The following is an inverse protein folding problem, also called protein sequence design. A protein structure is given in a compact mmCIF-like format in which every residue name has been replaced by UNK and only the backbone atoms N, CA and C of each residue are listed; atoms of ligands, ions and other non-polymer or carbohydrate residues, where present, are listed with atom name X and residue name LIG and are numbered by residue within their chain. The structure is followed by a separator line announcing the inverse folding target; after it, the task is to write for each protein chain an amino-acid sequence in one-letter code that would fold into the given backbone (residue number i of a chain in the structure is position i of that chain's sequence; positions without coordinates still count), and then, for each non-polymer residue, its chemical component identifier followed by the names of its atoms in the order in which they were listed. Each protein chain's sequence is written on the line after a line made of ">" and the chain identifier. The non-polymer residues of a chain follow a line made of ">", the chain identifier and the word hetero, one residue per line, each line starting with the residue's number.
data_IF_973751041543
#
_entry.id   IF_973751041543
#
_cell.length_a   1.000
_cell.length_b   1.000
_cell.length_c   1.000
_cell.angle_alpha   90.00
_cell.angle_beta   90.00
_cell.angle_gamma   90.00
#
_symmetry.space_group_name_H-M   'P 1'
#
loop_
_entity.id
_entity.type
_entity.pdbx_description
1 polymer ?
#
# COMPACT_ATOMS: atom_id res chain seq x y z
N UNK A 1 -23.53 -5.75 8.89
CA UNK A 1 -22.67 -6.51 7.79
C UNK A 1 -22.67 -5.62 6.61
N UNK A 2 -21.60 -5.34 5.88
CA UNK A 2 -20.78 -4.79 4.85
C UNK A 2 -21.38 -5.53 3.54
N UNK A 3 -21.61 -5.42 2.05
CA UNK A 3 -20.83 -5.82 1.32
C UNK A 3 -20.07 -4.83 0.01
N UNK A 4 -19.04 -5.09 0.80
CA UNK A 4 -18.01 -4.29 0.11
C UNK A 4 -17.66 -4.49 -1.46
N UNK A 5 -17.61 -3.68 -2.40
CA UNK A 5 -18.27 -3.90 -4.23
C UNK A 5 -16.42 -3.86 -4.67
N UNK A 6 -15.97 -3.29 -3.82
CA UNK A 6 -14.44 -2.64 -4.43
C UNK A 6 -13.43 -2.82 -2.89
N UNK A 7 -12.23 -4.26 -3.36
CA UNK A 7 -11.46 -4.12 -2.96
C UNK A 7 -10.01 -3.53 -3.14
N UNK A 8 -9.00 -2.72 -2.27
CA UNK A 8 -7.96 -2.06 -2.21
C UNK A 8 -6.91 -2.71 -2.14
N UNK A 9 -6.09 -3.72 -2.79
CA UNK A 9 -4.84 -3.87 -1.95
C UNK A 9 -3.46 -3.19 -2.27
N UNK A 10 -3.33 -2.89 -0.70
CA UNK A 10 -2.01 -1.87 -0.39
C UNK A 10 -1.22 -2.89 0.43
N UNK A 11 -0.08 -2.32 -0.09
CA UNK A 11 1.55 -2.60 0.47
C UNK A 11 2.19 -1.19 0.49
N UNK A 12 3.09 -1.20 1.56
CA UNK A 12 4.19 0.19 1.67
C UNK A 12 5.73 -0.52 2.29
N UNK A 13 6.29 0.11 1.61
CA UNK A 13 7.80 0.47 2.16
C UNK A 13 7.82 1.04 2.62
N UNK A 14 9.17 1.07 3.68
CA UNK A 14 9.57 1.76 4.39
C UNK A 14 11.24 1.95 4.67
N UNK A 15 11.34 3.09 5.69
CA UNK A 15 12.89 3.18 5.86
C UNK A 15 12.95 2.24 7.37
N UNK A 16 12.22 1.23 7.58
CA UNK A 16 12.40 0.61 9.05
C UNK A 16 11.42 -0.08 9.63
N UNK A 17 11.72 -0.86 10.11
CA UNK A 17 10.21 -1.58 11.13
C UNK A 17 9.33 -1.00 12.36
N UNK A 18 8.43 -1.55 12.35
CA UNK A 18 7.68 -0.54 13.75
C UNK A 18 8.63 -0.78 15.14
N UNK A 19 8.25 0.17 15.81
CA UNK A 19 9.24 0.76 16.91
C UNK A 19 10.24 1.57 16.30
N UNK A 20 10.70 2.10 15.04
CA UNK A 20 11.91 2.93 15.01
C UNK A 20 11.20 3.93 14.07
N UNK A 21 9.46 4.37 14.61
CA UNK A 21 9.03 5.34 14.01
C UNK A 21 9.19 5.47 12.42
N UNK A 22 9.17 4.41 11.52
CA UNK A 22 9.33 4.25 10.02
C UNK A 22 8.66 5.60 9.52
N UNK A 23 8.93 5.68 8.43
CA UNK A 23 8.59 6.82 7.15
C UNK A 23 8.75 5.68 5.83
N UNK A 24 7.17 6.16 5.03
CA UNK A 24 7.11 6.00 3.71
C UNK A 24 8.19 6.18 2.58
N UNK A 25 8.64 5.33 1.95
CA UNK A 25 9.08 5.47 1.06
C UNK A 25 8.38 4.53 -0.51
N UNK A 26 8.03 3.85 -0.25
CA UNK A 26 7.14 3.72 -1.20
C UNK A 26 5.89 2.86 -1.26
N UNK A 27 4.68 3.35 -1.93
CA UNK A 27 3.08 2.95 -1.67
C UNK A 27 2.63 1.87 -2.97
N UNK A 28 2.24 0.93 -3.48
CA UNK A 28 1.19 0.51 -3.94
C UNK A 28 -0.47 0.26 -3.40
N UNK A 29 -1.05 0.57 -4.46
CA UNK A 29 -2.90 0.68 -4.41
C UNK A 29 -3.09 0.02 -5.60
N UNK A 30 -3.98 -1.59 -5.52
CA UNK A 30 -4.46 -1.62 -6.73
C UNK A 30 -5.96 -2.18 -5.98
N UNK A 31 -6.70 -2.09 -6.83
CA UNK A 31 -8.11 -1.58 -6.92
C UNK A 31 -8.73 -3.09 -7.64
N UNK A 32 -9.29 -3.77 -6.98
CA UNK A 32 -10.55 -5.15 -7.80
C UNK A 32 -11.86 -4.85 -7.36
N UNK A 33 -12.81 -4.91 -8.49
CA UNK A 33 -13.81 -4.89 -7.95
C UNK A 33 -14.72 -6.71 -7.78
N UNK A 34 -14.61 -6.47 -6.67
CA UNK A 34 -15.93 -7.89 -5.87
C UNK A 34 -15.87 -9.03 -7.03
N UNK A 35 -16.89 -8.57 -8.30
CA UNK A 35 -16.89 -9.59 -9.65
C UNK A 35 -16.12 -10.03 -9.82
N UNK A 36 -14.52 -9.52 -10.28
CA UNK A 36 -13.35 -9.94 -10.88
C UNK A 36 -13.07 -10.75 -9.76
N UNK A 37 -13.08 -10.20 -8.93
CA UNK A 37 -12.89 -11.46 -7.27
C UNK A 37 -13.51 -12.93 -7.42
N UNK A 38 -14.81 -12.87 -7.58
CA UNK A 38 -15.96 -14.03 -7.77
C UNK A 38 -15.56 -14.36 -8.81
N UNK A 39 -15.84 -14.03 -10.08
CA UNK A 39 -15.73 -14.89 -11.25
C UNK A 39 -14.17 -15.37 -12.07
N UNK A 40 -13.54 -15.72 -11.02
CA UNK A 40 -12.37 -16.06 -11.82
C UNK A 40 -12.18 -17.17 -13.51
N UNK A 41 -13.13 -17.72 -13.63
CA UNK A 41 -13.50 -18.63 -14.57
C UNK A 41 -13.63 -18.14 -16.16
N UNK A 42 -14.08 -16.97 -16.40
CA UNK A 42 -14.20 -16.31 -17.39
C UNK A 42 -12.62 -15.76 -18.17
N UNK A 43 -11.95 -15.52 -17.39
CA UNK A 43 -10.77 -15.09 -17.61
C UNK A 43 -9.62 -15.88 -18.15
N UNK A 44 -9.80 -17.14 -18.26
CA UNK A 44 -9.06 -18.51 -18.96
C UNK A 44 -10.06 -18.68 -20.12
N UNK A 45 -9.86 -17.98 -20.84
CA UNK A 45 -10.16 -18.23 -22.49
C UNK A 45 -9.20 -18.91 -22.65
N UNK A 46 -9.06 -20.93 -22.95
CA UNK A 46 -8.27 -21.75 -23.89
C UNK A 46 -6.99 -21.54 -24.01
N UNK A 47 -6.14 -20.42 -23.69
CA UNK A 47 -4.76 -19.98 -23.56
C UNK A 47 -4.50 -20.82 -22.42
N UNK A 48 -3.39 -22.01 -22.42
CA UNK A 48 -3.17 -23.02 -21.39
C UNK A 48 -2.08 -21.97 -20.39
N UNK A 49 -1.96 -22.69 -19.67
CA UNK A 49 -0.66 -22.79 -18.35
C UNK A 49 0.28 -21.13 -18.28
N UNK A 50 0.31 -20.75 -17.63
CA UNK A 50 1.07 -19.57 -17.18
C UNK A 50 0.40 -18.20 -18.37
N UNK A 51 -0.03 -17.05 -17.28
CA UNK A 51 -0.31 -16.15 -17.63
C UNK A 51 -0.73 -15.03 -16.88
N UNK A 52 -1.94 -14.93 -15.96
CA UNK A 52 -2.33 -14.25 -15.04
C UNK A 52 -2.90 -14.48 -13.74
N UNK A 53 -2.47 -14.53 -12.37
CA UNK A 53 -2.44 -15.30 -11.06
C UNK A 53 -3.46 -14.24 -10.40
N UNK A 54 -3.54 -12.91 -11.03
CA UNK A 54 -4.53 -11.77 -10.87
C UNK A 54 -5.94 -11.65 -12.14
N UNK A 55 -6.73 -10.42 -11.31
CA UNK A 55 -7.71 -10.42 -12.46
C UNK A 55 -7.66 -8.58 -13.52
N UNK A 56 -7.73 -9.40 -15.03
CA UNK A 56 -7.15 -8.45 -15.60
C UNK A 56 -8.12 -6.91 -15.82
N UNK A 57 -9.43 -6.86 -14.93
CA UNK A 57 -9.88 -5.55 -14.73
C UNK A 57 -9.27 -5.23 -13.40
N UNK A 58 -8.28 -4.08 -13.05
CA UNK A 58 -8.09 -3.49 -12.02
C UNK A 58 -7.34 -2.02 -12.11
N UNK A 59 -7.52 -1.11 -11.19
CA UNK A 59 -7.00 -0.06 -11.06
C UNK A 59 -5.57 -0.23 -10.56
N UNK A 60 -4.42 0.52 -10.88
CA UNK A 60 -3.06 0.45 -9.82
C UNK A 60 -2.92 1.86 -10.15
N UNK A 61 -1.94 2.23 -8.77
CA UNK A 61 -1.06 3.57 -8.15
C UNK A 61 -0.02 3.05 -7.34
N UNK A 62 1.23 3.37 -7.98
CA UNK A 62 2.36 3.15 -7.25
C UNK A 62 3.29 4.21 -7.53
N UNK A 63 3.75 4.71 -6.40
CA UNK A 63 4.31 6.15 -6.06
C UNK A 63 5.57 5.80 -4.83
N UNK A 64 6.81 5.78 -5.48
CA UNK A 64 7.93 6.44 -4.35
C UNK A 64 8.16 7.35 -4.12
N UNK A 65 8.50 7.55 -2.89
CA UNK A 65 8.64 8.50 -1.55
C UNK A 65 9.73 9.27 -1.14
N UNK A 66 9.75 10.19 -1.15
CA UNK A 66 11.18 10.79 -0.27
C UNK A 66 11.03 10.95 1.45
N UNK A 67 11.09 9.82 2.04
CA UNK A 67 11.28 9.93 3.70
C UNK A 67 11.42 10.37 4.02
N UNK A 68 12.12 11.66 3.98
CA UNK A 68 13.16 12.30 5.03
C UNK A 68 13.37 12.40 5.89
N UNK A 69 14.01 10.99 6.40
CA UNK A 69 14.54 10.53 7.00
C UNK A 69 15.13 8.92 6.42
N UNK A 70 16.27 9.11 7.00
CA UNK A 70 17.52 8.20 6.88
C UNK A 70 16.73 6.36 6.40
N UNK A 71 17.21 6.15 5.41
CA UNK A 71 16.64 4.27 4.97
C UNK A 71 17.77 3.54 5.72
N UNK A 72 17.48 3.02 6.72
CA UNK A 72 18.38 1.88 7.66
C UNK A 72 18.34 0.99 6.26
N UNK A 73 19.98 0.23 6.98
CA UNK A 73 20.92 -0.67 5.87
C UNK A 73 19.68 -1.88 5.22
N UNK A 74 18.76 -2.32 6.36
CA UNK A 74 18.17 -3.46 6.36
C UNK A 74 17.13 -3.33 5.68
N UNK A 75 16.03 -1.95 5.53
CA UNK A 75 15.31 -1.84 4.68
C UNK A 75 15.72 -1.61 3.09
N UNK A 76 16.67 -1.03 3.08
CA UNK A 76 17.59 -0.51 1.72
C UNK A 76 17.88 -2.55 1.49
N UNK A 77 18.20 -3.25 1.71
CA UNK A 77 18.78 -4.16 1.37
C UNK A 77 17.35 -5.57 0.88
N UNK A 78 16.23 -5.14 1.37
CA UNK A 78 14.95 -5.47 1.35
C UNK A 78 14.51 -5.06 -0.45
N UNK A 79 14.22 -3.80 0.24
CA UNK A 79 14.03 -2.98 -0.92
C UNK A 79 14.33 -2.20 -2.19
N UNK A 80 15.45 -2.03 -2.13
CA UNK A 80 16.77 -1.29 -2.99
C UNK A 80 16.57 0.07 -2.99
N UNK A 81 14.92 0.44 -2.32
CA UNK A 81 14.98 2.20 -2.30
C UNK A 81 16.19 2.54 -0.89
N UNK A 82 16.75 3.68 -1.13
CA UNK A 82 17.99 4.34 -0.71
C UNK A 82 17.56 5.84 -0.67
N UNK A 83 18.48 6.77 0.42
CA UNK A 83 17.67 8.10 0.31
C UNK A 83 18.47 8.77 -1.25
N UNK A 84 19.62 8.11 -1.13
CA UNK A 84 20.45 8.57 -2.49
C UNK A 84 19.20 8.50 -3.91
N UNK A 85 18.86 7.39 -4.43
CA UNK A 85 18.15 7.27 -5.68
C UNK A 85 16.78 8.20 -5.76
N UNK A 86 16.11 8.17 -4.44
CA UNK A 86 15.07 8.77 -4.15
C UNK A 86 15.23 10.34 -4.64
N UNK A 87 15.84 10.43 -3.35
CA UNK A 87 17.03 12.40 -4.13
C UNK A 87 17.21 12.71 -5.79
N UNK A 88 17.99 11.11 -6.08
CA UNK A 88 18.58 11.21 -7.89
C UNK A 88 17.16 11.65 -8.54
N UNK A 89 16.36 10.62 -8.15
CA UNK A 89 14.86 10.43 -9.27
C UNK A 89 14.09 11.82 -8.58
N UNK A 90 14.24 12.88 -7.93
CA UNK A 90 13.78 13.99 -8.02
C UNK A 90 12.55 13.53 -7.39
N UNK A 91 12.29 12.74 -5.90
CA UNK A 91 11.03 12.10 -5.29
C UNK A 91 10.93 13.12 -4.32
N UNK A 92 9.11 13.44 -4.52
CA UNK A 92 8.96 14.48 -3.28
C UNK A 92 8.42 13.29 -2.22
N UNK A 93 8.54 14.50 -0.96
CA UNK A 93 7.85 13.55 0.54
C UNK A 93 7.04 13.22 0.24
N UNK A 94 5.67 12.38 1.31
CA UNK A 94 4.40 12.40 1.60
C UNK A 94 4.02 13.67 1.62
N UNK A 95 3.40 14.62 0.66
CA UNK A 95 2.84 15.82 1.00
C UNK A 95 0.99 15.40 0.07
N UNK A 96 0.29 17.02 0.10
CA UNK A 96 -1.17 16.92 -0.16
C UNK A 96 -0.96 16.50 -1.68
N UNK A 97 -0.36 16.55 -2.59
CA UNK A 97 -0.60 15.54 -4.10
C UNK A 97 -0.34 14.41 -3.87
N UNK A 98 0.00 13.79 -2.49
CA UNK A 98 -0.22 12.17 -2.79
C UNK A 98 -1.66 12.31 -1.93
N UNK A 99 -1.89 12.87 -0.69
CA UNK A 99 -3.04 12.86 -0.27
C UNK A 99 -4.60 13.35 -1.59
N UNK A 100 -4.43 13.75 -2.38
CA UNK A 100 -5.19 13.64 -3.06
C UNK A 100 -5.66 13.01 -4.26
N UNK A 101 -4.11 12.33 -4.95
CA UNK A 101 -4.17 11.51 -6.00
C UNK A 101 -5.08 9.66 -5.07
N UNK A 102 -4.69 9.64 -3.37
CA UNK A 102 -5.09 8.65 -3.00
C UNK A 102 -6.95 9.04 -3.02
N UNK A 103 -7.00 9.90 -2.44
CA UNK A 103 -8.42 10.51 -2.27
C UNK A 103 -9.21 10.10 -3.45
N UNK A 104 -8.61 10.74 -4.65
CA UNK A 104 -9.26 10.47 -6.07
C UNK A 104 -9.01 8.85 -6.52
N UNK A 105 -8.06 8.09 -6.24
CA UNK A 105 -8.20 7.07 -6.31
C UNK A 105 -9.31 6.39 -5.59
N UNK A 106 -9.09 6.38 -4.89
CA UNK A 106 -10.67 5.35 -3.82
C UNK A 106 -11.89 6.17 -3.88
N UNK A 107 -12.13 7.31 -4.37
CA UNK A 107 -13.46 8.09 -4.61
C UNK A 107 -14.22 7.30 -6.17
N UNK A 108 -13.15 6.94 -7.53
CA UNK A 108 -12.77 6.81 -8.64
C UNK A 108 -13.97 5.09 -8.33
N UNK A 109 -14.02 3.87 -7.09
CA UNK A 109 -13.98 2.92 -6.86
C UNK A 109 -15.22 3.23 -6.63
N UNK A 110 -16.22 1.97 -6.62
CA UNK A 110 -17.40 1.45 -6.65
C UNK A 110 -17.39 1.03 -5.17
N UNK A 111 -18.25 2.24 -4.34
CA UNK A 111 -18.37 1.49 -2.94
C UNK A 111 -19.59 0.09 -2.38
N UNK A 112 -19.38 -0.01 -1.22
CA UNK A 112 -18.61 0.12 0.00
C UNK A 112 -16.92 -0.23 -0.54
N UNK A 113 -15.95 0.82 0.00
CA UNK A 113 -14.27 0.12 -0.14
C UNK A 113 -13.76 -0.51 0.99
N UNK A 114 -13.47 -1.30 0.89
CA UNK A 114 -12.15 -1.82 1.65
C UNK A 114 -11.31 -2.16 1.12
N UNK A 115 -9.90 -1.64 1.99
CA UNK A 115 -8.42 -1.65 2.20
C UNK A 115 -8.19 -3.16 2.70
N UNK A 116 -7.13 -4.23 1.85
CA UNK A 116 -6.56 -5.14 2.09
C UNK A 116 -5.19 -4.91 2.26
N UNK A 117 -4.50 -5.19 3.35
CA UNK A 117 -3.52 -5.20 3.80
C UNK A 117 -2.55 -6.54 4.30
N UNK A 118 -1.45 -6.92 4.20
CA UNK A 118 -1.08 -8.37 4.87
C UNK A 118 -0.16 -7.44 5.95
N UNK A 119 -0.98 -8.28 7.20
CA UNK A 119 -0.27 -7.68 8.32
C UNK A 119 -0.62 -6.03 8.67
N UNK A 120 -1.77 -5.35 7.95
CA UNK A 120 -2.34 -4.67 7.63
C UNK A 120 -2.27 -3.92 8.93
N UNK A 121 -2.79 -4.33 10.29
CA UNK A 121 -3.30 -3.58 11.43
C UNK A 121 -1.68 -3.68 12.32
N UNK A 122 -0.97 -3.92 12.03
CA UNK A 122 0.27 -3.80 12.58
C UNK A 122 1.07 -3.13 12.29
N UNK A 123 1.06 -3.07 10.57
CA UNK A 123 2.38 -1.94 10.04
C UNK A 123 1.30 -0.80 8.99
N UNK A 124 1.06 -1.50 7.87
CA UNK A 124 0.68 -0.97 6.84
C UNK A 124 -0.64 0.75 7.19
N UNK A 125 -1.54 0.03 7.72
CA UNK A 125 -2.73 1.31 8.38
C UNK A 125 -2.53 2.29 9.13
N UNK A 126 -1.74 1.70 9.79
CA UNK A 126 -1.37 2.81 11.38
C UNK A 126 -0.08 3.77 10.40
N UNK A 127 0.62 3.30 9.77
CA UNK A 127 1.99 3.57 9.20
C UNK A 127 1.02 5.19 8.23
N UNK A 128 0.45 4.47 7.26
CA UNK A 128 -0.44 5.84 6.20
C UNK A 128 -1.28 6.63 7.29
N UNK A 129 -1.97 6.10 8.44
CA UNK A 129 -2.33 6.81 9.11
C UNK A 129 -1.58 7.63 9.58
N UNK A 130 -0.22 7.59 10.08
CA UNK A 130 0.85 8.62 10.60
C UNK A 130 1.06 9.66 9.44
N UNK A 131 1.57 9.06 8.49
CA UNK A 131 1.66 9.94 7.11
C UNK A 131 0.68 11.08 7.08
N UNK A 132 -1.01 10.64 6.88
CA UNK A 132 -1.99 11.46 6.64
C UNK A 132 -2.26 12.34 7.79
N UNK A 133 -2.18 12.00 9.11
CA UNK A 133 -1.88 13.06 10.45
C UNK A 133 -0.97 13.80 10.09
N UNK A 134 -0.11 13.61 9.70
CA UNK A 134 1.35 14.44 9.79
C UNK A 134 1.20 15.78 8.51
N UNK A 135 0.19 15.55 7.18
CA UNK A 135 -0.67 16.38 6.62
C UNK A 135 -2.12 17.21 6.91
N UNK A 136 -2.15 16.95 8.29
CA UNK A 136 -3.24 17.07 8.69
C UNK A 136 -4.51 16.85 7.69
N UNK A 137 -4.55 15.43 7.41
CA UNK A 137 -5.44 14.92 5.97
C UNK A 137 -5.73 13.78 6.71
N UNK A 138 -6.90 13.20 5.89
CA UNK A 138 -6.97 11.78 6.63
C UNK A 138 -8.42 10.93 5.82
N UNK A 139 -8.47 9.69 5.46
CA UNK A 139 -9.32 8.90 4.07
C UNK A 139 -10.84 8.95 4.33
N UNK A 140 -11.43 9.63 3.46
CA UNK A 140 -13.00 9.08 3.91
C UNK A 140 -13.77 8.22 4.63
N UNK A 141 -14.59 8.96 5.69
CA UNK A 141 -15.27 7.65 6.53
C UNK A 141 -15.60 6.68 6.32
N UNK A 142 -16.13 6.36 4.62
CA UNK A 142 -16.73 5.18 4.16
C UNK A 142 -15.36 4.14 3.75
N UNK A 143 -14.35 4.34 4.00
CA UNK A 143 -13.22 3.89 3.73
C UNK A 143 -13.06 2.45 4.87
N UNK A 144 -12.50 1.07 4.73
CA UNK A 144 -12.58 0.33 5.77
C UNK A 144 -11.43 -0.52 5.06
N UNK A 145 -10.80 -1.55 6.48
CA UNK A 145 -9.94 -2.16 6.39
C UNK A 145 -9.79 -3.67 6.93
N UNK A 146 -9.42 -4.27 6.05
CA UNK A 146 -9.02 -6.08 6.12
C UNK A 146 -7.80 -6.12 6.47
N UNK A 147 -7.26 -7.07 7.16
CA UNK A 147 -6.19 -7.89 7.17
C UNK A 147 -6.13 -9.20 6.78
N UNK A 148 -5.44 -9.22 5.74
CA UNK A 148 -5.34 -10.71 4.88
C UNK A 148 -4.48 -11.86 6.17
N UNK A 149 -3.04 -11.52 6.64
CA UNK A 149 -2.60 -12.36 7.71
C UNK A 149 -4.05 -12.89 8.73
N UNK A 150 -4.57 -11.69 9.57
CA UNK A 150 -5.48 -12.35 10.34
C UNK A 150 -6.89 -13.65 9.71
N UNK A 151 -7.54 -12.78 8.86
CA UNK A 151 -8.35 -13.97 8.05
C UNK A 151 -7.92 -14.78 7.37
N UNK A 152 -6.75 -14.98 6.59
CA UNK A 152 -6.12 -16.46 6.60
C UNK A 152 -5.73 -17.33 7.54
N UNK A 153 -4.93 -16.84 8.44
CA UNK A 153 -5.24 -17.77 10.07
C UNK A 153 -6.35 -18.40 10.28
N UNK A 154 -7.24 -16.68 10.34
CA UNK A 154 -8.80 -17.65 10.82
C UNK A 154 -9.21 -18.54 9.91
N UNK A 155 -8.94 -18.54 8.76
CA UNK A 155 -9.42 -19.47 7.61
C UNK A 155 -9.15 -20.86 7.14
N UNK A 156 -7.85 -20.70 7.59
CA UNK A 156 -6.67 -21.78 7.59
C UNK A 156 -7.00 -22.88 9.33
N UNK A 157 -6.99 -22.42 10.16
CA UNK A 157 -7.18 -23.02 10.93
C UNK A 157 -8.16 -23.36 11.37
N UNK A 158 -9.09 -22.16 11.38
CA UNK A 158 -10.63 -23.00 11.71
C UNK A 158 -11.58 -23.89 10.81
N UNK A 159 -11.06 -24.15 9.75
CA UNK A 159 -11.69 -25.45 8.84
C UNK A 159 -11.02 -26.77 9.63
N UNK A 160 -11.45 -27.40 9.95
CA UNK A 160 -11.26 -29.13 9.91
C UNK A 160 -11.37 -29.71 8.65
N UNK A 161 -10.62 -29.10 7.85
CA UNK A 161 -10.27 -29.88 6.42
C UNK A 161 -9.07 -30.55 6.96
N UNK A 162 -9.44 -32.28 6.47
CA UNK A 162 -8.71 -32.93 6.47
C UNK A 162 -7.53 -33.08 5.53
N UNK A 163 -7.59 -31.68 4.63
CA UNK A 163 -6.22 -31.56 3.40
C UNK A 163 -5.74 -30.37 4.28
N UNK A 164 -5.89 -29.80 5.09
CA UNK A 164 -4.89 -28.74 5.80
C UNK A 164 -4.63 -29.49 7.03
N UNK A 165 -4.12 -30.72 6.97
CA UNK A 165 -3.46 -31.40 8.47
C UNK A 165 -2.25 -30.14 9.11
N UNK A 166 -2.57 -29.70 10.07
CA UNK A 166 -1.92 -28.97 11.26
C UNK A 166 -0.48 -28.74 10.75
N UNK A 167 -0.76 -27.80 9.60
CA UNK A 167 0.50 -27.12 8.89
C UNK A 167 1.45 -26.91 9.71
N UNK A 168 2.65 -27.24 9.62
CA UNK A 168 3.90 -26.56 10.23
C UNK A 168 4.68 -25.32 9.10
N UNK A 169 4.21 -24.24 9.07
CA UNK A 169 4.48 -23.26 8.23
C UNK A 169 4.62 -21.63 8.93
N UNK A 170 4.56 -20.64 8.34
CA UNK A 170 4.25 -19.18 8.25
C UNK A 170 3.23 -19.00 8.07
N UNK A 171 2.43 -17.69 8.67
CA UNK A 171 1.12 -17.08 7.19
C UNK A 171 2.13 -15.58 6.70
N UNK A 172 3.09 -15.83 6.60
CA UNK A 172 3.61 -14.57 5.86
C UNK A 172 3.50 -14.71 4.57
N UNK A 173 3.08 -13.57 3.67
CA UNK A 173 2.69 -13.54 2.40
C UNK A 173 3.63 -14.20 1.33
N UNK A 174 4.74 -14.38 1.36
CA UNK A 174 5.65 -15.21 0.38
C UNK A 174 5.53 -16.72 0.87
N UNK A 175 5.19 -17.10 2.10
CA UNK A 175 4.68 -18.56 2.66
C UNK A 175 3.73 -19.16 1.94
N UNK A 176 2.83 -18.03 1.99
CA UNK A 176 1.13 -18.32 1.43
C UNK A 176 1.15 -18.42 -0.11
N UNK A 177 1.96 -17.43 -0.21
CA UNK A 177 2.14 -17.69 -2.00
C UNK A 177 2.46 -18.67 -2.56
N UNK A 178 3.65 -19.31 -1.86
CA UNK A 178 4.25 -20.75 -2.57
C UNK A 178 3.75 -21.72 -2.00
N UNK A 179 2.55 -21.33 -0.94
CA UNK A 179 1.53 -22.40 -0.27
C UNK A 179 0.63 -22.46 -1.17
N UNK A 180 0.09 -21.63 -2.39
CA UNK A 180 -0.52 -21.59 -2.95
C UNK A 180 -0.35 -21.78 -4.20
N UNK A 181 0.38 -21.75 -4.58
CA UNK A 181 0.95 -21.50 -6.13
C UNK A 181 2.41 -22.41 -6.32
N UNK A 182 2.84 -22.99 -5.34
CA UNK A 182 4.21 -23.70 -5.54
C UNK A 182 5.63 -23.34 -5.80
N UNK A 183 5.85 -22.09 -6.11
CA UNK A 183 6.89 -21.42 -6.33
C UNK A 183 6.98 -20.10 -5.63
N UNK A 184 8.13 -19.42 -5.17
CA UNK A 184 8.22 -18.13 -4.26
C UNK A 184 7.72 -17.16 -5.20
N UNK A 185 7.21 -15.92 -4.83
CA UNK A 185 7.28 -14.63 -5.31
C UNK A 185 8.54 -13.86 -5.96
N UNK A 186 8.20 -13.18 -7.01
CA UNK A 186 9.74 -12.63 -7.77
C UNK A 186 9.39 -11.46 -7.47
N UNK A 187 10.23 -10.68 -6.70
CA UNK A 187 10.75 -9.25 -6.42
C UNK A 187 9.85 -9.24 -5.19
N UNK A 188 9.75 -9.66 -4.62
CA UNK A 188 9.20 -9.31 -2.96
C UNK A 188 10.42 -8.34 -2.41
N UNK A 189 9.53 -7.74 -1.75
CA UNK A 189 9.87 -6.01 -1.13
C UNK A 189 9.77 -4.92 -2.12
N UNK A 190 8.85 -5.50 -3.11
CA UNK A 190 8.81 -3.84 -4.30
C UNK A 190 7.16 -3.86 -3.99
N UNK A 191 6.44 -2.33 -3.66
CA UNK A 191 5.31 -2.51 -2.77
C UNK A 191 3.96 -2.98 -3.94
N UNK A 192 4.70 -2.90 -5.32
CA UNK A 192 3.42 -3.34 -6.56
C UNK A 192 4.07 -4.84 -6.75
N UNK A 193 4.78 -5.58 -6.30
CA UNK A 193 4.88 -7.08 -6.81
C UNK A 193 4.23 -7.84 -5.26
N UNK A 194 4.30 -7.22 -4.34
CA UNK A 194 3.75 -7.37 -2.89
C UNK A 194 2.16 -7.25 -2.95
N UNK A 195 1.84 -6.10 -3.59
CA UNK A 195 0.31 -6.07 -3.58
C UNK A 195 0.01 -6.81 -4.65
N UNK A 196 0.85 -7.65 -6.09
CA UNK A 196 0.29 -8.43 -6.84
C UNK A 196 0.33 -9.70 -6.56
N UNK A 197 1.37 -10.26 -5.51
CA UNK A 197 1.30 -11.45 -4.64
C UNK A 197 0.22 -11.36 -3.72
N UNK A 198 -0.15 -10.69 -3.19
CA UNK A 198 -1.14 -10.61 -2.45
C UNK A 198 -2.73 -10.29 -2.50
N UNK A 199 -2.75 -10.29 -4.01
CA UNK A 199 -4.19 -9.99 -4.89
C UNK A 199 -4.07 -11.47 -5.31
N UNK A 200 -2.85 -12.38 -5.19
CA UNK A 200 -2.99 -13.95 -6.27
C UNK A 200 -3.27 -14.63 -4.92
N UNK A 201 -2.64 -14.65 -3.21
CA UNK A 201 -2.94 -14.92 -2.35
C UNK A 201 -4.58 -14.72 -1.84
N UNK A 202 -4.94 -13.56 -2.28
CA UNK A 202 -6.24 -13.56 -1.56
C UNK A 202 -7.31 -14.22 -2.70
N UNK A 203 -6.72 -14.56 -4.15
CA UNK A 203 -8.14 -15.03 -4.93
C UNK A 203 -7.71 -16.53 -4.95
N UNK A 204 -6.99 -17.40 -4.22
CA UNK A 204 -6.92 -18.95 -4.03
C UNK A 204 -8.45 -19.00 -2.55
N UNK A 205 -8.17 -18.17 -1.87
CA UNK A 205 -9.30 -17.98 -0.84
C UNK A 205 -10.32 -17.04 -1.21
N UNK A 206 -10.50 -16.92 -2.45
CA UNK A 206 -11.58 -15.33 -2.87
C UNK A 206 -12.75 -15.26 -1.99
N UNK A 207 -13.40 -16.47 -2.27
CA UNK A 207 -15.15 -16.44 -1.53
C UNK A 207 -15.22 -16.65 0.01
N UNK A 208 -13.80 -17.78 0.76
CA UNK A 208 -14.14 -16.95 1.67
C UNK A 208 -13.68 -15.79 2.22
N UNK A 209 -12.21 -15.04 1.79
CA UNK A 209 -12.20 -14.00 2.27
C UNK A 209 -12.91 -12.53 2.71
N UNK A 210 -13.82 -12.45 1.14
CA UNK A 210 -14.71 -11.79 0.74
C UNK A 210 -15.92 -11.68 1.66
N UNK A 211 -15.92 -12.98 2.33
CA UNK A 211 -17.19 -13.15 3.36
C UNK A 211 -16.75 -12.92 4.44
N UNK A 212 -15.32 -12.87 4.95
CA UNK A 212 -14.73 -12.30 5.95
C UNK A 212 -14.89 -11.32 6.23
N UNK A 213 -14.29 -10.31 5.07
CA UNK A 213 -13.87 -8.77 5.52
C UNK A 213 -15.39 -8.45 5.80
N UNK A 214 -16.94 -8.70 4.70
CA UNK A 214 -17.90 -8.21 5.08
C UNK A 214 -18.42 -8.79 6.39
N UNK A 215 -17.84 -9.34 7.15
CA UNK A 215 -18.03 -9.61 9.02
C UNK A 215 -17.42 -8.53 9.16
N UNK A 216 -15.70 -8.47 9.19
CA UNK A 216 -14.64 -8.48 10.03
C UNK A 216 -14.14 -7.07 10.06
N UNK A 217 -14.07 -6.57 8.54
CA UNK A 217 -13.52 -5.40 8.09
C UNK A 217 -13.80 -4.06 9.18
N UNK A 218 -12.55 -3.28 9.43
CA UNK A 218 -13.03 -2.42 10.60
C UNK A 218 -13.19 -0.85 9.85
N UNK A 219 -13.66 0.01 10.29
CA UNK A 219 -13.81 1.43 9.62
C UNK A 219 -12.05 2.13 9.73
N UNK A 220 -11.75 2.89 8.37
CA UNK A 220 -10.58 3.30 8.86
C UNK A 220 -10.46 4.45 9.59
N UNK A 221 -11.35 5.21 10.77
CA UNK A 221 -11.90 5.71 11.38
C UNK A 221 -10.99 5.60 12.67
N UNK A 222 -11.23 3.67 13.06
CA UNK A 222 -10.82 3.57 13.87
C UNK A 222 -9.08 3.46 14.15
N UNK A 223 -8.58 3.33 13.14
CA UNK A 223 -6.90 3.05 12.63
C UNK A 223 -5.94 4.46 13.41
N UNK A 224 -5.70 3.96 14.87
CA UNK A 224 -4.63 4.48 15.39
C UNK A 224 -3.49 5.35 14.48
N UNK A 225 -2.74 6.29 14.53
CA UNK A 225 -1.46 6.37 14.00
C UNK A 225 -0.43 5.57 14.81
N UNK A 226 0.44 4.81 13.86
CA UNK A 226 1.46 4.66 14.40
C UNK A 226 2.53 5.13 15.61
N UNK A 227 2.40 6.08 15.29
CA UNK A 227 3.07 7.43 16.35
C UNK A 227 2.56 8.17 16.14
N UNK A 228 2.80 9.44 16.80
CA UNK A 228 2.64 10.59 16.60
C UNK A 228 3.72 11.24 16.29
N UNK A 229 2.85 11.89 14.71
CA UNK A 229 4.04 12.73 13.70
C UNK A 229 4.45 14.03 14.56
N UNK A 230 5.47 14.51 14.28
CA UNK A 230 5.96 15.65 14.34
C UNK A 230 6.00 16.73 13.05
N UNK A 231 4.91 17.93 13.02
CA UNK A 231 4.65 18.78 11.72
C UNK A 231 5.74 18.46 10.30
N UNK A 232 4.89 18.70 9.36
CA UNK A 232 5.74 19.13 8.16
C UNK A 232 6.59 19.81 8.33
N UNK A 233 7.98 20.14 7.99
CA UNK A 233 8.41 21.51 8.02
C UNK A 233 8.44 21.65 6.47
N UNK A 234 7.78 22.69 5.88
CA UNK A 234 7.87 23.36 4.84
C UNK A 234 8.89 23.92 4.35
N UNK A 235 9.64 22.61 3.33
CA UNK A 235 10.76 22.98 2.92
C UNK A 235 11.07 23.87 2.00
N UNK A 236 9.91 24.33 1.55
CA UNK A 236 9.99 25.71 0.32
C UNK A 236 10.46 26.73 0.64
N UNK A 237 9.37 27.01 2.30
CA UNK A 237 9.71 28.16 3.08
C UNK A 237 11.28 28.29 3.51
N UNK A 238 11.81 27.47 3.45
CA UNK A 238 13.37 27.15 4.18
C UNK A 238 13.95 27.38 3.62
N UNK A 239 13.81 27.25 2.06
CA UNK A 239 15.22 27.05 1.37
C UNK A 239 15.08 28.79 0.85
N UNK A 240 14.48 29.85 0.69
CA UNK A 240 14.04 31.20 0.34
C UNK A 240 14.70 31.95 1.85
N UNK A 241 14.66 31.52 3.00
CA UNK A 241 15.12 31.63 3.99
C UNK A 241 16.70 32.05 4.13
N UNK A 242 17.50 31.15 3.46
CA UNK A 242 18.79 30.57 3.39
C UNK A 242 19.27 32.14 2.79
N UNK A 243 18.90 33.09 1.90
CA UNK A 243 19.36 33.54 0.72
C UNK A 243 19.12 34.95 1.55
N UNK A 244 19.96 36.07 1.40
CA UNK A 244 19.86 37.48 1.50
C UNK A 244 18.80 37.81 0.92
N UNK A 245 18.00 39.20 1.46
CA UNK A 245 17.36 39.71 0.23
C UNK A 245 17.66 40.17 -1.07
N UNK A 246 19.19 40.27 -1.13
CA UNK A 246 19.53 40.40 -2.21
C UNK A 246 20.03 39.72 -3.51
N UNK A 247 19.53 38.17 -2.85
CA UNK A 247 19.72 37.10 -3.72
C UNK A 247 18.18 36.04 -3.70
N UNK A 248 17.38 36.94 -2.85
CA UNK A 248 16.10 36.58 -3.46
C UNK A 248 15.20 36.91 -4.19
N UNK A 249 16.10 38.14 -4.98
CA UNK A 249 15.41 38.89 -6.26
C UNK A 249 16.11 38.26 -7.47
N UNK A 250 17.04 37.82 -7.73
CA UNK A 250 17.75 37.13 -8.45
C UNK A 250 17.16 35.46 -8.93
N UNK A 251 16.57 34.53 -7.87
CA UNK A 251 16.10 33.42 -7.80
C UNK A 251 14.93 33.79 -8.28
N UNK A 252 14.12 34.75 -8.05
CA UNK A 252 12.46 34.88 -8.50
C UNK A 252 12.72 35.18 -10.06
N UNK A 253 13.56 36.37 -10.56
CA UNK A 253 13.85 36.77 -11.92
C UNK A 253 14.30 35.50 -12.48
N UNK A 254 14.94 34.68 -12.50
CA UNK A 254 15.79 33.21 -13.66
C UNK A 254 14.33 32.14 -13.24
N UNK A 255 13.31 32.30 -12.22
CA UNK A 255 11.99 31.45 -12.43
C UNK A 255 10.42 31.88 -13.01
N UNK A 256 11.03 33.24 -13.58
CA UNK A 256 10.15 33.46 -14.60
C UNK A 256 10.42 33.44 -15.52
N UNK A 257 11.89 33.76 -16.43
CA UNK A 257 12.91 33.30 -17.46
C UNK A 257 12.87 31.92 -18.39
N UNK A 258 12.27 30.92 -17.43
CA UNK A 258 12.24 29.41 -17.90
C UNK A 258 10.24 29.15 -18.16
N UNK A 259 9.32 30.24 -18.63
CA UNK A 259 8.26 30.00 -18.60
C UNK A 259 7.73 30.44 -20.40
N UNK A 260 8.69 30.77 -20.98
CA UNK A 260 8.86 31.05 -22.31
C UNK A 260 9.72 30.46 -23.26
N UNK A 261 9.07 28.99 -23.36
CA UNK A 261 8.71 28.35 -24.98
C UNK A 261 7.56 26.92 -25.06
#
# INVERSE_FOLDING_TARGET
>A
MHHFQTFVFLDLEATGICGERPRLTEMCLASVHRFSLENFTQSIGNRGKAGHVYPRVMDKLCLCVNPNKLVSQKAFDLSGLSNENLTENCKSGFDQTIVTLLRAFLERQAPPVCLVAHNGFNFDFPLLRTELTRQESDLPDNVFCADSYQALREILEGIENPRFRRFKGGYSLSELYKRFHGVYPLNAHCAEADVLTLISVFRSHATELLNWADLHARPWKEITPMYNPSPSKNLHQSHLERYSPKQRSKAVRSSQSLGLV
#
